data_IF_278216838783
#
_entry.id   IF_278216838783
#
_cell.length_a   1.000
_cell.length_b   1.000
_cell.length_c   1.000
_cell.angle_alpha   90.00
_cell.angle_beta   90.00
_cell.angle_gamma   90.00
#
_symmetry.space_group_name_H-M   'P 1'
#
loop_
_entity.id
_entity.type
_entity.pdbx_description
1 polymer ?
#
# COMPACT_ATOMS: atom_id res chain seq x y z
N UNK A 1 18.15 25.60 0.48
CA UNK A 1 17.92 24.18 1.28
C UNK A 1 17.30 23.24 0.07
N UNK A 2 17.34 22.40 -0.29
CA UNK A 2 17.07 21.26 -0.38
C UNK A 2 16.24 20.63 -0.11
N UNK A 3 14.59 20.94 -0.23
CA UNK A 3 13.24 20.41 0.47
C UNK A 3 13.69 18.45 0.03
N UNK A 4 12.90 17.90 0.90
CA UNK A 4 13.18 16.60 1.57
C UNK A 4 12.45 15.90 0.38
N UNK A 5 12.83 14.99 -0.64
CA UNK A 5 11.95 14.63 -1.85
C UNK A 5 10.44 14.12 -1.22
N UNK A 6 10.68 13.41 0.05
CA UNK A 6 9.38 12.89 0.46
C UNK A 6 8.22 13.85 0.91
N UNK A 7 9.09 14.74 1.55
CA UNK A 7 8.20 16.18 2.28
C UNK A 7 7.53 16.79 0.35
N UNK A 8 8.58 16.77 -0.45
CA UNK A 8 8.16 17.24 -1.67
C UNK A 8 7.01 16.65 -2.67
N UNK A 9 6.88 15.38 -2.26
CA UNK A 9 6.06 14.13 -3.00
C UNK A 9 4.86 14.64 -1.72
N UNK A 10 4.58 14.95 -0.65
CA UNK A 10 3.50 15.47 0.26
C UNK A 10 2.69 16.43 -0.28
N UNK A 11 3.67 17.25 -0.52
CA UNK A 11 2.98 18.88 -1.08
C UNK A 11 2.12 18.57 -2.46
N UNK A 12 2.95 18.20 -3.25
CA UNK A 12 2.34 17.55 -4.36
C UNK A 12 1.19 16.92 -4.09
N UNK A 13 0.98 16.03 -3.70
CA UNK A 13 0.31 14.93 -3.54
C UNK A 13 -0.89 15.84 -2.92
N UNK A 14 -0.60 16.90 -1.72
CA UNK A 14 -1.55 18.09 -1.47
C UNK A 14 -2.04 18.47 -2.25
N UNK A 15 -1.82 19.60 -3.31
CA UNK A 15 -2.34 20.38 -4.33
C UNK A 15 -2.25 19.84 -5.34
N UNK A 16 -1.80 18.69 -5.82
CA UNK A 16 -1.82 17.85 -7.31
C UNK A 16 -1.40 18.68 -8.20
N UNK A 17 -0.73 19.67 -8.00
CA UNK A 17 -0.06 20.87 -9.02
C UNK A 17 0.58 20.25 -10.55
N UNK A 18 1.21 19.24 -9.83
CA UNK A 18 2.06 18.42 -10.81
C UNK A 18 2.31 16.23 -10.77
N UNK A 19 0.66 15.55 -11.52
CA UNK A 19 1.15 14.77 -11.15
C UNK A 19 2.24 13.63 -11.62
N UNK A 20 2.97 14.30 -12.75
CA UNK A 20 4.08 13.46 -13.40
C UNK A 20 5.52 13.56 -12.21
N UNK A 21 5.36 14.68 -11.96
CA UNK A 21 6.42 15.09 -10.82
C UNK A 21 6.16 14.43 -9.40
N UNK A 22 5.36 14.02 -9.35
CA UNK A 22 4.54 13.21 -7.87
C UNK A 22 4.89 11.37 -8.57
N UNK A 23 4.84 11.34 -9.70
CA UNK A 23 5.36 9.94 -9.75
C UNK A 23 6.47 10.01 -9.88
N UNK A 24 7.47 10.55 -10.73
CA UNK A 24 8.91 10.68 -10.63
C UNK A 24 9.18 10.68 -9.28
N UNK A 25 9.14 11.46 -7.85
CA UNK A 25 9.37 11.47 -6.59
C UNK A 25 8.49 10.12 -5.78
N UNK A 26 7.98 9.17 -6.48
CA UNK A 26 7.51 8.40 -5.77
C UNK A 26 8.45 7.29 -6.31
N UNK A 27 8.37 6.95 -7.37
CA UNK A 27 9.12 6.05 -8.03
C UNK A 27 10.81 6.26 -7.41
N UNK A 28 11.70 7.98 -7.54
CA UNK A 28 12.66 7.91 -6.72
C UNK A 28 13.04 7.16 -4.89
N UNK A 29 11.98 7.48 -4.06
CA UNK A 29 11.56 6.71 -3.00
C UNK A 29 11.50 5.19 -2.88
N UNK A 30 10.82 5.13 -3.53
CA UNK A 30 10.49 3.16 -3.62
C UNK A 30 12.04 2.80 -4.03
N UNK A 31 12.54 3.14 -5.09
CA UNK A 31 14.01 2.63 -5.07
C UNK A 31 15.27 2.90 -4.57
N UNK A 32 14.90 3.87 -3.74
CA UNK A 32 15.73 4.40 -2.44
C UNK A 32 16.16 2.70 -1.89
N UNK A 33 15.41 2.09 -1.58
CA UNK A 33 15.47 1.05 -0.87
C UNK A 33 15.29 1.45 0.63
N UNK A 34 15.22 2.50 1.32
CA UNK A 34 15.55 3.11 2.25
C UNK A 34 14.51 2.79 3.63
N UNK A 35 14.32 1.61 3.69
CA UNK A 35 13.29 1.44 4.96
C UNK A 35 12.97 2.48 6.21
N UNK A 36 13.92 2.76 6.25
CA UNK A 36 13.85 4.10 7.89
C UNK A 36 12.79 5.06 6.96
N UNK A 37 12.31 5.16 5.99
CA UNK A 37 11.33 6.03 5.37
C UNK A 37 9.72 5.61 5.47
N UNK A 38 9.09 4.02 5.96
CA UNK A 38 8.40 3.44 6.11
C UNK A 38 7.50 4.35 7.56
N UNK A 39 7.94 4.69 8.38
CA UNK A 39 7.08 4.64 9.46
C UNK A 39 6.57 6.64 8.48
N UNK A 40 7.17 7.40 8.06
CA UNK A 40 6.67 8.78 7.53
C UNK A 40 5.95 8.40 6.88
N UNK A 41 6.31 7.78 5.83
CA UNK A 41 4.70 7.44 4.77
C UNK A 41 3.66 6.57 5.01
N UNK A 42 3.63 5.60 6.35
CA UNK A 42 2.26 5.20 6.93
C UNK A 42 2.26 6.25 7.96
N UNK A 43 2.06 6.98 8.71
CA UNK A 43 1.74 8.17 9.05
C UNK A 43 1.38 9.41 7.47
N UNK A 44 1.63 9.63 6.97
CA UNK A 44 1.05 10.35 5.79
C UNK A 44 -0.06 9.41 4.89
N UNK A 45 -0.16 8.05 4.66
CA UNK A 45 -0.84 7.46 4.50
C UNK A 45 -2.20 7.50 5.35
N UNK A 46 -2.11 7.40 6.65
CA UNK A 46 -3.59 7.46 7.48
C UNK A 46 -3.69 8.93 7.08
N UNK A 47 -3.13 10.07 7.49
CA UNK A 47 -3.57 11.25 7.16
C UNK A 47 -4.33 11.36 5.91
N UNK A 48 -4.08 11.33 4.47
CA UNK A 48 -4.36 11.28 3.66
C UNK A 48 -5.88 10.60 3.13
N UNK A 49 -5.96 9.21 3.94
CA UNK A 49 -6.89 8.34 4.31
C UNK A 49 -7.57 8.79 4.81
N UNK A 50 -7.72 10.22 5.46
CA UNK A 50 -8.28 10.63 6.75
C UNK A 50 -8.77 11.82 5.87
N UNK A 51 -8.48 12.35 5.19
CA UNK A 51 -8.40 13.72 4.46
C UNK A 51 -9.35 13.18 3.03
N UNK A 52 -9.55 11.88 2.66
CA UNK A 52 -10.33 11.44 1.57
C UNK A 52 -9.26 11.43 0.37
N UNK A 53 -7.85 11.41 0.47
CA UNK A 53 -7.75 11.71 -0.78
C UNK A 53 -7.06 9.81 -1.26
N UNK A 54 -8.28 9.81 -2.04
CA UNK A 54 -7.80 8.76 -2.83
C UNK A 54 -6.65 8.23 -3.76
N UNK A 55 -6.09 9.14 -4.10
CA UNK A 55 -4.78 9.39 -5.31
C UNK A 55 -4.01 9.44 -4.42
N UNK A 56 -3.68 9.87 -2.98
CA UNK A 56 -2.32 9.93 -2.02
C UNK A 56 -2.59 8.40 -1.70
N UNK A 57 -3.88 7.86 -1.37
CA UNK A 57 -3.63 6.54 -0.75
C UNK A 57 -2.95 5.53 -2.15
N UNK A 58 -3.28 5.59 -2.93
CA UNK A 58 -2.88 5.11 -4.31
C UNK A 58 -1.32 4.85 -4.20
N UNK A 59 -1.05 6.00 -4.41
CA UNK A 59 0.30 6.04 -4.87
C UNK A 59 1.33 5.77 -3.53
N UNK A 60 0.66 6.15 -2.05
CA UNK A 60 1.83 5.77 -1.08
C UNK A 60 1.62 4.65 -0.76
N UNK A 61 0.36 4.14 -1.01
CA UNK A 61 0.12 2.45 -1.16
C UNK A 61 1.41 1.84 -1.75
N UNK A 62 1.48 2.19 -3.07
CA UNK A 62 2.27 1.52 -3.84
C UNK A 62 3.64 1.88 -3.44
N UNK A 63 4.69 2.70 -3.18
CA UNK A 63 5.80 3.07 -2.69
C UNK A 63 6.04 2.39 -1.30
N UNK A 64 4.92 2.33 -0.23
CA UNK A 64 5.06 1.36 0.93
C UNK A 64 5.08 -0.22 0.17
N UNK A 65 4.22 -0.75 -0.54
CA UNK A 65 4.59 -2.04 -0.65
C UNK A 65 5.98 -2.01 -1.17
N UNK A 66 6.17 -1.44 -2.57
CA UNK A 66 7.36 -1.40 -3.04
C UNK A 66 8.85 -1.55 -1.65
N UNK A 67 9.06 -0.21 -1.24
CA UNK A 67 9.98 -0.32 0.08
C UNK A 67 9.32 -1.89 1.05
N UNK A 68 8.31 -1.62 1.63
CA UNK A 68 8.46 -2.70 2.80
C UNK A 68 8.32 -4.23 2.12
N UNK A 69 7.81 -4.45 0.92
CA UNK A 69 7.27 -5.40 0.94
C UNK A 69 6.24 -6.44 1.19
N UNK A 70 6.05 -7.38 1.10
CA UNK A 70 5.24 -8.59 1.97
C UNK A 70 4.81 -8.14 3.04
N UNK A 71 6.00 -7.49 4.18
CA UNK A 71 5.49 -6.89 5.31
C UNK A 71 4.10 -6.19 5.76
N UNK A 72 4.66 -5.17 4.70
CA UNK A 72 3.47 -4.05 4.66
C UNK A 72 2.12 -4.46 4.39
N UNK A 73 1.52 -6.10 4.09
CA UNK A 73 0.56 -6.31 4.01
C UNK A 73 -0.82 -6.12 5.20
N UNK A 74 -0.86 -5.83 5.88
CA UNK A 74 -1.53 -5.71 6.94
C UNK A 74 -2.04 -4.33 7.16
N UNK A 75 -0.72 -3.16 6.87
CA UNK A 75 -1.42 -1.96 6.39
C UNK A 75 -2.22 -1.44 5.04
N UNK A 76 -1.77 -2.38 4.17
CA UNK A 76 -2.29 -2.16 2.73
C UNK A 76 -3.59 -2.53 2.94
N UNK A 77 -3.94 -3.47 3.30
CA UNK A 77 -5.40 -4.38 3.46
C UNK A 77 -6.17 -2.75 4.28
N UNK A 78 -5.62 -2.41 5.50
CA UNK A 78 -6.71 -1.23 5.92
C UNK A 78 -6.86 0.19 5.38
N UNK A 79 -5.98 0.02 4.80
CA UNK A 79 -5.90 1.16 3.77
C UNK A 79 -6.93 0.46 2.23
N UNK A 80 -7.21 -0.33 1.96
CA UNK A 80 -8.08 -0.48 0.87
C UNK A 80 -9.53 -0.75 1.42
N UNK A 81 -9.31 -1.29 2.95
CA UNK A 81 -10.94 -0.84 3.65
C UNK A 81 -11.22 0.08 3.48
N UNK A 82 -10.76 1.45 3.66
CA UNK A 82 -11.08 2.57 3.81
C UNK A 82 -11.67 3.01 2.23
N UNK A 83 -13.53 3.33 2.04
CA UNK A 83 -14.12 3.26 0.99
C UNK A 83 -13.90 4.96 0.81
N UNK A 84 -12.89 5.30 -0.20
CA UNK A 84 -13.13 6.97 -0.46
C UNK A 84 -13.48 7.38 -2.59
N UNK A 85 -14.41 6.34 -2.70
CA UNK A 85 -15.53 6.52 -3.82
C UNK A 85 -14.52 6.49 -5.25
N UNK A 86 -13.59 5.56 -4.84
CA UNK A 86 -12.70 5.13 -6.20
C UNK A 86 -13.06 3.70 -6.33
N UNK A 87 -12.16 3.49 -7.48
CA UNK A 87 -12.28 1.73 -7.98
C UNK A 87 -10.93 0.83 -7.13
N UNK A 88 -9.80 1.51 -7.13
CA UNK A 88 -8.81 1.27 -5.79
C UNK A 88 -8.17 -0.02 -7.11
N UNK A 89 -8.01 -0.03 -8.31
CA UNK A 89 -7.48 -1.19 -8.64
C UNK A 89 -6.13 -0.89 -9.19
N UNK A 90 -5.29 0.12 -8.50
CA UNK A 90 -3.85 0.38 -8.51
C UNK A 90 -3.17 -0.44 -7.14
N UNK A 91 -4.10 0.06 -5.76
CA UNK A 91 -3.76 -0.58 -4.59
C UNK A 91 -3.81 -1.91 -4.70
N UNK A 92 -5.15 -2.37 -5.03
CA UNK A 92 -5.53 -3.65 -5.23
C UNK A 92 -4.01 -4.95 -6.14
N UNK A 93 -3.62 -4.07 -7.45
CA UNK A 93 -3.08 -4.72 -8.23
C UNK A 93 -1.60 -4.94 -6.95
N UNK A 94 -1.12 -3.82 -5.92
CA UNK A 94 -0.23 -4.11 -5.43
C UNK A 94 -0.22 -5.07 -4.18
N UNK A 95 -1.46 -4.89 -3.78
CA UNK A 95 -1.44 -6.71 -3.06
C UNK A 95 -1.44 -7.40 -3.33
N UNK A 96 -2.03 -7.78 -4.66
CA UNK A 96 -1.88 -8.73 -5.40
C UNK A 96 -0.22 -9.52 -5.86
N UNK A 97 -0.20 -8.59 -5.79
CA UNK A 97 1.06 -8.66 -6.24
C UNK A 97 2.31 -9.33 -5.18
N UNK A 98 2.18 -8.54 -4.32
CA UNK A 98 3.05 -8.54 -2.97
C UNK A 98 2.29 -10.21 -2.37
N UNK A 99 1.02 -10.73 -2.53
CA UNK A 99 0.08 -12.12 -1.98
C UNK A 99 0.83 -13.26 -2.98
N UNK A 100 1.29 -12.91 -4.32
CA UNK A 100 2.14 -13.92 -5.20
C UNK A 100 3.51 -14.02 -5.30
N UNK A 101 4.33 -12.80 -4.61
CA UNK A 101 5.52 -12.74 -3.93
C UNK A 101 6.01 -13.83 -2.77
N UNK A 102 5.28 -13.91 -1.97
CA UNK A 102 5.75 -14.56 -0.68
C UNK A 102 4.74 -15.26 -0.22
N UNK A 103 3.81 -16.34 -0.68
CA UNK A 103 2.61 -16.92 -0.29
C UNK A 103 2.37 -17.27 1.01
N UNK A 104 3.81 -17.68 1.46
CA UNK A 104 3.74 -18.22 3.03
C UNK A 104 3.57 -17.16 3.94
N UNK A 105 4.73 -16.10 4.18
CA UNK A 105 4.34 -14.91 4.53
C UNK A 105 3.28 -13.99 4.81
N UNK A 106 2.65 -14.25 3.20
CA UNK A 106 1.48 -13.71 2.72
C UNK A 106 0.24 -13.94 3.85
N UNK A 107 0.01 -15.33 4.06
CA UNK A 107 -0.70 -16.22 4.68
C UNK A 107 -0.47 -15.54 5.99
N UNK A 108 0.28 -15.56 6.82
CA UNK A 108 0.81 -15.71 7.93
C UNK A 108 0.50 -14.17 8.50
N UNK A 109 0.39 -13.09 7.00
CA UNK A 109 0.35 -11.81 7.87
C UNK A 109 -1.37 -11.61 7.71
N UNK A 110 -2.21 -12.23 6.75
CA UNK A 110 -3.41 -12.07 6.31
C UNK A 110 -4.81 -12.56 7.28
N UNK A 111 -4.10 -14.04 7.47
CA UNK A 111 -5.13 -15.07 7.99
C UNK A 111 -5.68 -14.47 9.48
N UNK A 112 -4.78 -13.50 10.28
CA UNK A 112 -5.57 -12.92 11.73
C UNK A 112 -6.08 -12.22 11.01
N UNK A 113 -5.82 -11.12 10.00
CA UNK A 113 -7.28 -10.01 9.69
C UNK A 113 -8.07 -10.41 9.03
N UNK A 114 -8.50 -12.08 8.57
CA UNK A 114 -9.92 -12.54 8.31
C UNK A 114 -10.60 -12.74 9.64
N UNK A 115 -10.22 -12.09 10.74
CA UNK A 115 -11.03 -11.88 12.08
C UNK A 115 -11.07 -10.74 12.80
N UNK A 116 -10.89 -9.72 12.35
CA UNK A 116 -10.83 -8.07 12.40
C UNK A 116 -11.87 -7.44 12.93
N UNK A 117 -11.83 -6.62 13.88
CA UNK A 117 -13.23 -6.44 14.67
C UNK A 117 -13.78 -5.72 13.17
N UNK A 118 -13.25 -5.25 12.70
CA UNK A 118 -13.42 -3.76 11.00
C UNK A 118 -14.24 -5.44 10.15
N UNK A 119 -15.39 -5.30 9.63
CA UNK A 119 -15.63 -5.96 9.21
C UNK A 119 -15.12 -5.98 7.43
N UNK A 120 -15.06 -4.72 6.91
CA UNK A 120 -14.24 -4.41 5.86
C UNK A 120 -13.18 -4.86 5.79
N UNK A 121 -12.54 -4.80 6.72
CA UNK A 121 -10.87 -4.90 6.52
C UNK A 121 -10.40 -6.50 6.75
N UNK A 122 -11.67 -7.12 7.06
CA UNK A 122 -12.02 -8.61 7.58
C UNK A 122 -12.25 -9.46 5.94
N UNK A 123 -13.08 -8.36 5.09
CA UNK A 123 -13.18 -8.76 3.84
C UNK A 123 -12.37 -9.00 3.13
N UNK A 124 -11.69 -7.76 3.45
CA UNK A 124 -10.43 -7.51 2.22
C UNK A 124 -9.31 -8.21 2.16
N UNK A 125 -9.09 -9.02 3.63
CA UNK A 125 -8.38 -10.29 3.85
C UNK A 125 -8.68 -11.00 3.46
N UNK A 126 -9.68 -11.45 3.56
CA UNK A 126 -10.61 -12.92 3.07
C UNK A 126 -10.61 -12.62 1.13
N UNK A 127 -10.56 -11.41 0.88
CA UNK A 127 -10.22 -11.02 -0.87
C UNK A 127 -8.87 -11.53 -1.47
N UNK A 128 -7.84 -10.89 -0.23
CA UNK A 128 -6.47 -10.77 -1.21
C UNK A 128 -5.80 -12.14 -0.89
N UNK A 129 -6.21 -13.19 0.16
CA UNK A 129 -5.97 -14.70 0.43
C UNK A 129 -6.74 -15.48 -1.14
N UNK A 130 -7.40 -14.91 -1.56
CA UNK A 130 -7.92 -15.87 -2.59
C UNK A 130 -6.81 -15.49 -4.07
N UNK A 131 -5.69 -14.97 -4.10
CA UNK A 131 -4.78 -14.48 -5.07
C UNK A 131 -3.24 -15.66 -4.67
N UNK A 132 -3.52 -16.27 -3.38
CA UNK A 132 -2.52 -17.33 -2.85
C UNK A 132 -2.25 -18.64 -4.32
N UNK A 133 -1.57 -18.46 -4.66
CA UNK A 133 -0.73 -19.26 -5.55
C UNK A 133 -1.59 -20.48 -5.07
N UNK A 134 -2.29 -21.48 -6.18
CA UNK A 134 -2.01 -23.04 -5.80
C UNK A 134 -1.03 -24.18 -5.25
N UNK A 135 -1.50 -24.88 -4.47
CA UNK A 135 -0.63 -25.85 -3.98
C UNK A 135 0.92 -26.11 -5.26
N UNK A 136 1.86 -26.46 -5.13
CA UNK A 136 3.06 -26.12 -6.17
C UNK A 136 2.77 -27.49 -6.55
N UNK A 137 2.70 -28.52 -8.29
CA UNK A 137 2.64 -29.41 -8.11
C UNK A 137 3.63 -30.15 -8.07
N UNK A 138 2.75 -31.26 -7.03
CA UNK A 138 3.96 -32.45 -6.54
C UNK A 138 4.67 -33.15 -7.33
N UNK A 139 6.13 -32.28 -6.78
CA UNK A 139 7.78 -33.00 -7.72
C UNK A 139 7.77 -34.06 -6.86
#
# INVERSE_FOLDING_TARGET
MTTDPLDQLFELLDSLDSVDEAIDLADAVAASGDLALLPRLEAALDRFIGEGNFYAREMLGGVIASLGGTGTLPLLIRASAVDLGDDQDGLATEIVALVQSDPDESRALLEPLTKDADPVVAERAVWALRFLPGPPPHA
#
